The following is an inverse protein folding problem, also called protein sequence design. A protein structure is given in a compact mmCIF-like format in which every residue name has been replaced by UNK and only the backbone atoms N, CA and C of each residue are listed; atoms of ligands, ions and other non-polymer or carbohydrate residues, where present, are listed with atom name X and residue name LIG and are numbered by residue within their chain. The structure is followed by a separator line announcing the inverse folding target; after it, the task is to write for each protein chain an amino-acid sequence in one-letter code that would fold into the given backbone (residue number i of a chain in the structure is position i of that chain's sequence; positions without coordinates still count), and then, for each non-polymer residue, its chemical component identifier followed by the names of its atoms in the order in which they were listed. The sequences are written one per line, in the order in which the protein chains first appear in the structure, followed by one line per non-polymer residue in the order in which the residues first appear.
data_IF_391168252618
#
_entry.id   IF_391168252618
#
_cell.length_a   1.000
_cell.length_b   1.000
_cell.length_c   1.000
_cell.angle_alpha   90.00
_cell.angle_beta   90.00
_cell.angle_gamma   90.00
#
_symmetry.space_group_name_H-M   'P 1'
#
loop_
_entity.id
_entity.type
_entity.pdbx_description
1 polymer ?
#
# COMPACT_ATOMS: atom_id res chain seq x y z
N UNK A 1 0.69 7.20 10.97
CA UNK A 1 0.86 8.65 10.93
C UNK A 1 1.48 8.73 9.32
N UNK A 2 0.91 9.46 8.77
CA UNK A 2 1.02 9.95 6.98
C UNK A 2 0.81 11.91 7.58
N UNK A 3 1.54 12.27 6.16
CA UNK A 3 0.83 13.46 5.99
C UNK A 3 0.71 14.22 5.06
N UNK A 4 0.09 13.30 4.02
CA UNK A 4 -0.55 13.41 2.74
C UNK A 4 0.49 13.85 1.50
N UNK A 5 2.08 13.60 1.92
CA UNK A 5 2.62 13.78 0.93
C UNK A 5 3.18 12.92 0.53
N UNK A 6 2.61 12.44 -0.95
CA UNK A 6 2.69 11.36 -1.92
C UNK A 6 4.45 10.92 -1.88
N UNK A 7 4.58 9.91 -2.33
CA UNK A 7 6.06 10.09 -2.62
C UNK A 7 6.30 8.85 -3.31
N UNK A 8 5.42 8.20 -3.68
CA UNK A 8 5.36 6.94 -5.17
C UNK A 8 3.72 7.19 -5.63
N UNK A 9 4.11 6.74 -7.04
CA UNK A 9 2.70 6.11 -7.65
C UNK A 9 2.41 4.54 -7.52
N UNK A 10 1.81 3.85 -7.14
CA UNK A 10 2.34 2.47 -7.27
C UNK A 10 0.94 2.49 -8.18
N UNK A 11 1.13 0.73 -8.51
CA UNK A 11 0.12 0.22 -9.92
C UNK A 11 -0.24 -1.19 -9.08
N UNK A 12 -1.18 -1.44 -8.60
CA UNK A 12 -2.07 -2.82 -8.50
C UNK A 12 -1.85 -3.83 -9.45
N UNK A 13 -1.05 -4.67 -9.03
CA UNK A 13 -0.74 -5.46 -9.94
C UNK A 13 -1.21 -7.19 -9.70
N UNK A 14 -2.05 -6.90 -9.05
CA UNK A 14 -3.19 -8.62 -8.59
C UNK A 14 -4.53 -7.88 -7.65
N UNK A 15 -5.45 -8.28 -7.89
CA UNK A 15 -6.42 -8.42 -6.96
C UNK A 15 -6.96 -9.73 -6.62
N UNK A 16 -7.02 -10.19 -5.53
CA UNK A 16 -6.86 -11.36 -5.21
C UNK A 16 -8.90 -11.19 -4.09
N UNK A 17 -9.62 -11.70 -4.41
CA UNK A 17 -11.11 -12.17 -3.76
C UNK A 17 -10.79 -12.98 -2.45
N UNK A 18 -11.06 -12.13 -1.14
CA UNK A 18 -11.23 -13.34 0.09
C UNK A 18 -12.41 -13.41 0.84
N UNK A 19 -12.90 -13.51 1.63
CA UNK A 19 -14.71 -13.88 2.20
C UNK A 19 -14.76 -12.60 2.79
N UNK A 20 -14.52 -11.60 2.98
CA UNK A 20 -14.84 -10.12 3.70
C UNK A 20 -13.99 -9.33 2.84
N UNK A 21 -13.07 -9.96 1.84
CA UNK A 21 -11.93 -8.52 1.59
C UNK A 21 -11.33 -8.75 -0.05
N UNK A 22 -10.79 -8.06 -0.03
CA UNK A 22 -9.57 -8.24 -1.31
C UNK A 22 -8.31 -8.08 -1.12
N UNK A 23 -7.41 -9.15 -1.61
CA UNK A 23 -6.43 -9.44 -1.50
C UNK A 23 -5.45 -8.56 -2.14
N UNK A 24 -4.96 -7.26 -2.32
CA UNK A 24 -3.97 -6.52 -3.24
C UNK A 24 -2.66 -6.19 -3.41
N UNK A 25 -1.93 -7.02 -4.82
CA UNK A 25 -0.84 -6.49 -4.82
C UNK A 25 -0.59 -5.66 -5.76
N UNK A 26 0.64 -4.40 -5.01
CA UNK A 26 0.87 -3.53 -5.75
C UNK A 26 1.97 -3.27 -5.81
N UNK A 27 2.71 -2.86 -7.24
CA UNK A 27 4.20 -2.89 -7.44
C UNK A 27 4.54 -1.00 -6.97
N UNK A 28 5.34 -0.92 -6.63
CA UNK A 28 6.25 0.46 -5.85
C UNK A 28 7.33 0.45 -6.68
N UNK A 29 8.16 2.34 -6.94
CA UNK A 29 9.25 2.35 -6.68
C UNK A 29 9.88 2.28 -5.51
N UNK A 30 9.63 1.63 -4.16
CA UNK A 30 10.10 1.85 -2.95
C UNK A 30 11.02 0.50 -2.95
N UNK A 31 12.04 0.52 -2.13
CA UNK A 31 12.69 -0.49 -1.65
C UNK A 31 12.77 -1.53 -0.70
N UNK A 32 12.14 -2.64 -1.01
CA UNK A 32 11.45 -3.73 -0.28
C UNK A 32 12.19 -3.85 0.87
N UNK A 33 13.48 -3.54 1.08
CA UNK A 33 14.72 -3.61 2.41
C UNK A 33 14.01 -3.17 3.59
N UNK A 34 13.70 -1.75 2.91
CA UNK A 34 12.79 -0.67 4.04
C UNK A 34 11.75 -1.14 4.57
N UNK A 35 10.70 -2.27 3.81
CA UNK A 35 9.75 -2.27 4.08
C UNK A 35 9.36 -3.19 5.23
N UNK A 36 8.90 -3.54 6.17
CA UNK A 36 8.59 -4.88 7.05
C UNK A 36 7.39 -5.25 6.61
N UNK A 37 7.10 -6.63 7.51
CA UNK A 37 5.72 -6.85 7.49
C UNK A 37 5.01 -6.31 8.88
N UNK A 38 4.01 -5.99 8.83
CA UNK A 38 2.93 -5.02 9.27
C UNK A 38 3.10 -3.83 9.47
N UNK A 39 4.13 -3.16 8.56
CA UNK A 39 4.26 -1.56 8.40
C UNK A 39 3.14 -1.39 7.44
N UNK A 40 2.72 0.03 7.84
CA UNK A 40 1.79 0.96 7.49
C UNK A 40 1.85 1.94 6.07
N UNK A 41 1.35 2.03 4.85
CA UNK A 41 1.55 2.58 3.93
C UNK A 41 -0.28 2.80 3.66
N UNK A 42 -0.01 4.32 3.14
CA UNK A 42 -0.77 5.01 2.74
C UNK A 42 -1.17 4.48 0.90
N UNK A 43 -1.98 3.84 0.56
CA UNK A 43 -3.11 3.76 -0.70
C UNK A 43 -3.91 4.26 -1.16
N UNK A 44 -3.70 5.45 -2.15
CA UNK A 44 -4.77 6.18 -2.54
C UNK A 44 -5.29 6.68 -1.28
N UNK A 45 -4.54 6.59 -0.03
CA UNK A 45 -4.84 7.71 1.30
C UNK A 45 -5.68 6.67 2.08
N UNK A 46 -5.92 5.70 1.69
CA UNK A 46 -6.13 4.28 2.85
C UNK A 46 -5.35 3.94 3.39
N UNK A 47 -5.26 4.20 4.87
CA UNK A 47 -4.34 3.23 5.54
C UNK A 47 -4.14 1.44 5.73
N UNK A 48 -3.09 1.12 5.30
CA UNK A 48 -3.49 -0.23 4.62
C UNK A 48 -2.07 -1.41 5.52
N UNK A 49 -2.41 -2.03 6.17
CA UNK A 49 -1.34 -3.50 6.55
C UNK A 49 -0.58 -3.96 5.58
N UNK A 50 0.89 -4.28 5.31
CA UNK A 50 1.81 -4.73 4.49
C UNK A 50 1.34 -6.34 4.98
N UNK A 51 1.26 -7.27 4.56
CA UNK A 51 0.83 -8.94 5.00
C UNK A 51 1.85 -9.63 3.80
N UNK A 52 2.71 -9.20 2.71
CA UNK A 52 3.63 -10.16 2.52
C UNK A 52 4.49 -8.93 1.30
N UNK A 53 5.69 -9.47 1.28
CA UNK A 53 6.98 -9.29 0.67
C UNK A 53 7.92 -10.17 -0.17
N UNK A 54 8.61 -9.44 -1.29
CA UNK A 54 8.89 -10.61 -1.94
C UNK A 54 9.96 -10.97 -1.50
N UNK A 55 10.56 -12.40 -1.85
CA UNK A 55 11.67 -12.93 -0.92
C UNK A 55 13.22 -12.37 -0.57
N UNK A 56 13.41 -12.45 0.39
CA UNK A 56 14.54 -11.84 0.90
C UNK A 56 15.95 -11.96 -0.50
N UNK A 57 16.53 -10.88 -0.99
CA UNK A 57 17.31 -11.33 -2.46
C UNK A 57 16.98 -11.35 -3.70
N UNK A 58 15.47 -11.47 -3.75
CA UNK A 58 14.40 -10.42 -4.76
C UNK A 58 14.92 -9.43 -5.46
N UNK A 59 14.85 -8.90 -6.76
CA UNK A 59 15.28 -7.88 -7.47
C UNK A 59 13.61 -7.41 -7.24
N UNK A 60 12.53 -8.06 -6.84
CA UNK A 60 11.27 -7.54 -7.79
C UNK A 60 10.68 -6.19 -6.32
N UNK A 61 9.99 -5.03 -6.65
CA UNK A 61 9.62 -4.12 -6.02
C UNK A 61 8.02 -4.25 -5.76
N UNK A 62 7.56 -4.92 -5.28
CA UNK A 62 5.83 -5.30 -4.79
C UNK A 62 5.62 -5.12 -2.99
N UNK A 63 4.80 -4.78 -2.39
CA UNK A 63 4.09 -5.63 -1.13
C UNK A 63 2.15 -5.58 -1.59
N UNK A 64 2.33 -6.26 -0.64
CA UNK A 64 0.80 -7.16 -0.71
C UNK A 64 -0.14 -6.63 0.81
N UNK A 65 -1.17 -6.25 0.43
CA UNK A 65 -2.28 -5.45 1.78
C UNK A 65 -3.26 -5.94 1.52
N UNK A 66 -4.42 -6.09 2.30
CA UNK A 66 -5.58 -6.34 2.43
C UNK A 66 -6.32 -5.15 2.48
N UNK A 67 -7.50 -5.09 2.09
CA UNK A 67 -8.53 -4.16 2.47
C UNK A 67 -10.22 -4.86 2.68
N UNK A 68 -10.57 -4.82 3.86
CA UNK A 68 -11.55 -5.40 4.03
C UNK A 68 -12.64 -4.76 4.01
N UNK A 69 -14.00 -5.51 4.60
CA UNK A 69 -15.34 -4.42 4.54
C UNK A 69 -15.44 -3.17 4.66
N UNK A 70 -15.09 -2.25 5.47
CA UNK A 70 -14.62 -0.84 6.19
C UNK A 70 -14.28 -0.06 4.78
N UNK A 71 -12.89 -0.40 4.39
CA UNK A 71 -12.01 -0.13 3.58
C UNK A 71 -12.59 -0.13 1.78
N UNK A 72 -13.26 -1.16 1.93
CA UNK A 72 -14.04 -1.07 0.71
C UNK A 72 -15.25 -0.50 0.82
N UNK A 73 -15.95 -0.69 1.17
CA UNK A 73 -17.65 0.34 1.61
C UNK A 73 -17.24 2.05 1.59
N UNK A 74 -15.92 2.42 2.53
CA UNK A 74 -15.76 3.91 1.96
C UNK A 74 -14.93 4.42 1.56
N UNK A 75 -13.85 3.83 0.76
CA UNK A 75 -13.16 4.07 -0.28
C UNK A 75 -13.20 3.42 -1.71
N UNK A 76 -12.10 4.33 -2.31
CA UNK A 76 -12.33 3.91 -4.33
C UNK A 76 -11.84 2.40 -4.32
N UNK A 77 -11.18 1.99 -3.09
CA UNK A 77 -10.70 0.76 -2.60
C UNK A 77 -11.38 -0.06 -3.72
N UNK A 78 -12.55 -0.55 -3.64
CA UNK A 78 -13.26 -1.32 -4.07
C UNK A 78 -13.45 -1.34 -5.56
N UNK A 79 -12.72 -0.30 -6.24
CA UNK A 79 -13.22 -0.47 -7.96
C UNK A 79 -11.93 -0.56 -8.19
N UNK A 80 -10.83 -0.83 -7.78
CA UNK A 80 -9.62 -1.29 -8.08
C UNK A 80 -9.33 -2.26 -8.63
N UNK A 81 -8.64 -2.20 -9.47
CA UNK A 81 -8.34 -3.57 -10.49
C UNK A 81 -6.44 -3.87 -10.96
N UNK A 82 -6.58 -4.49 -11.55
CA UNK A 82 -5.03 -5.07 -12.38
C UNK A 82 -4.93 -3.71 -12.97
N UNK A 83 -3.73 -2.88 -13.14
CA UNK A 83 -3.60 -1.56 -13.75
C UNK A 83 -3.93 -0.32 -13.14
N UNK A 84 -4.49 -0.50 -12.30
CA UNK A 84 -4.84 0.78 -11.29
C UNK A 84 -3.90 1.73 -10.78
N UNK A 85 -3.43 2.81 -11.32
CA UNK A 85 -2.44 4.08 -10.31
C UNK A 85 -3.60 4.13 -9.51
N UNK A 86 -2.27 4.38 -7.85
CA UNK A 86 -2.51 4.80 -6.72
C UNK A 86 -1.42 5.15 -6.29
N UNK A 87 -2.21 6.37 -5.36
CA UNK A 87 -0.60 7.39 -5.29
C UNK A 87 -0.12 6.41 -3.34
N UNK A 88 0.87 6.22 -3.09
CA UNK A 88 1.67 5.95 -2.30
C UNK A 88 1.98 7.02 -1.28
N UNK A 89 1.99 6.45 0.56
CA UNK A 89 2.59 7.42 1.28
C UNK A 89 3.35 6.58 2.09
N UNK A 90 4.43 6.28 2.78
CA UNK A 90 5.29 5.72 4.04
C UNK A 90 4.71 6.39 5.30
N UNK A 91 4.16 5.83 6.19
CA UNK A 91 4.20 5.95 7.33
C UNK A 91 5.43 7.21 8.05
N UNK A 92 4.83 7.70 8.81
CA UNK A 92 6.18 8.85 9.25
C UNK A 92 6.93 8.27 10.52
N UNK A 93 8.59 8.29 10.46
CA UNK A 93 9.61 8.10 11.29
C UNK A 93 9.10 9.39 12.20
N UNK A 94 9.94 8.84 13.46
CA UNK A 94 10.32 9.84 14.58
C UNK A 94 11.73 10.80 13.86
N UNK A 95 11.27 12.28 13.56
CA UNK A 95 12.24 13.15 12.99
C UNK A 95 12.14 13.43 11.45
N UNK A 96 11.03 12.37 10.96
CA UNK A 96 10.34 13.36 9.39
C UNK A 96 9.75 14.33 9.67
N UNK A 97 9.63 15.08 8.61
CA UNK A 97 9.16 16.42 8.51
C UNK A 97 7.96 16.23 8.17
N UNK A 98 7.10 17.14 8.61
CA UNK A 98 5.59 16.98 9.00
C UNK A 98 5.22 18.36 8.05
N UNK A 99 5.13 18.16 6.50
CA UNK A 99 5.00 19.10 5.12
C UNK A 99 4.01 19.31 4.77
N UNK A 100 2.75 18.25 5.05
CA UNK A 100 1.29 18.78 4.27
C UNK A 100 0.01 18.23 5.58
N UNK A 101 -0.54 18.26 5.54
CA UNK A 101 -2.06 18.05 6.49
C UNK A 101 -3.21 17.06 5.84
#
# INVERSE_FOLDING_TARGET
MFTGIVTDVGTVAAVKPLAEGVGLRIDTAYDPETIAIGASISCGGVCLTVTALPEHGSNARWFEVEAWEEALRLTTASSWKSGTRINLERALKIGDELGGH
#
